data_IF_767954099524
#
_entry.id   IF_767954099524
#
_cell.length_a   1.000
_cell.length_b   1.000
_cell.length_c   1.000
_cell.angle_alpha   90.00
_cell.angle_beta   90.00
_cell.angle_gamma   90.00
#
_symmetry.space_group_name_H-M   'P 1'
#
loop_
_entity.id
_entity.type
_entity.pdbx_description
1 polymer ?
#
# COMPACT_ATOMS: atom_id res chain seq x y z
N UNK A 1 -4.79 17.85 -39.03
CA UNK A 1 -3.38 17.87 -38.68
C UNK A 1 -3.25 18.48 -37.53
N UNK A 2 -2.98 17.18 -36.22
CA UNK A 2 -2.69 17.31 -35.02
C UNK A 2 -1.60 18.12 -34.25
N UNK A 3 -1.68 19.27 -34.19
CA UNK A 3 -0.14 20.16 -33.21
C UNK A 3 0.31 18.98 -31.84
N UNK A 4 1.40 18.42 -31.28
CA UNK A 4 1.97 17.96 -30.87
C UNK A 4 2.83 19.07 -29.86
N UNK A 5 1.82 19.47 -28.77
CA UNK A 5 2.67 20.06 -28.03
C UNK A 5 3.65 19.58 -27.09
N UNK A 6 4.96 19.45 -27.12
CA UNK A 6 5.82 18.68 -26.21
C UNK A 6 6.31 19.89 -25.44
N UNK A 7 6.05 19.72 -24.29
CA UNK A 7 6.45 20.92 -23.17
C UNK A 7 7.92 19.91 -22.65
N UNK A 8 9.27 21.28 -22.45
CA UNK A 8 10.78 20.82 -22.23
C UNK A 8 10.48 20.51 -20.60
N UNK A 9 11.19 19.62 -20.32
CA UNK A 9 11.35 19.08 -18.99
C UNK A 9 12.42 19.82 -18.30
N UNK A 10 12.34 20.24 -17.42
CA UNK A 10 13.54 21.59 -16.83
C UNK A 10 14.55 20.79 -16.54
N UNK A 11 15.78 20.82 -17.45
CA UNK A 11 17.45 20.52 -17.14
C UNK A 11 17.38 20.65 -15.44
N UNK A 12 17.85 19.61 -14.82
CA UNK A 12 18.33 19.49 -13.21
C UNK A 12 18.58 18.25 -12.55
N UNK A 13 17.78 17.50 -13.00
CA UNK A 13 17.67 15.96 -12.55
C UNK A 13 17.19 15.03 -13.37
N UNK A 14 18.30 14.00 -14.44
CA UNK A 14 18.05 13.39 -15.04
C UNK A 14 16.90 12.28 -13.58
N UNK A 15 15.56 12.13 -13.64
CA UNK A 15 14.87 10.70 -12.60
C UNK A 15 15.85 9.73 -12.63
N UNK A 16 16.00 8.96 -11.91
CA UNK A 16 16.55 7.89 -12.06
C UNK A 16 15.83 6.68 -12.94
N UNK A 17 16.92 6.29 -14.37
CA UNK A 17 15.62 5.48 -15.42
C UNK A 17 15.63 4.61 -14.88
N UNK A 18 13.97 4.21 -14.77
CA UNK A 18 13.94 3.25 -13.73
C UNK A 18 14.63 1.64 -14.48
N UNK A 19 14.72 0.71 -13.50
CA UNK A 19 15.83 -0.48 -14.25
C UNK A 19 14.96 -1.38 -14.74
N UNK A 20 14.52 -1.48 -16.17
CA UNK A 20 13.49 -2.19 -16.95
C UNK A 20 14.49 -3.58 -16.64
N UNK A 21 16.01 -3.00 -17.39
CA UNK A 21 16.83 -4.10 -17.63
C UNK A 21 16.71 -5.05 -15.96
N UNK A 22 16.72 -4.79 -15.29
CA UNK A 22 17.35 -6.19 -14.08
C UNK A 22 15.62 -6.30 -13.94
N UNK A 23 14.21 -5.98 -14.14
CA UNK A 23 12.86 -6.56 -14.27
C UNK A 23 13.12 -7.34 -15.48
N UNK A 24 13.14 -7.06 -16.74
CA UNK A 24 12.91 -7.87 -17.60
C UNK A 24 13.71 -9.24 -17.35
N UNK A 25 15.01 -9.49 -17.38
CA UNK A 25 15.79 -10.54 -16.51
C UNK A 25 15.08 -11.31 -15.60
N UNK A 26 14.37 -10.24 -14.53
CA UNK A 26 13.67 -11.13 -13.40
C UNK A 26 12.57 -11.83 -13.73
N UNK A 27 11.63 -10.82 -14.34
CA UNK A 27 10.42 -11.28 -15.89
C UNK A 27 10.75 -12.99 -16.36
N UNK A 28 11.85 -12.65 -17.35
CA UNK A 28 12.04 -13.65 -18.00
C UNK A 28 13.20 -14.97 -18.08
N UNK A 29 13.71 -14.61 -16.38
CA UNK A 29 14.08 -15.86 -15.46
C UNK A 29 12.85 -16.67 -15.13
N UNK A 30 11.85 -16.41 -14.61
CA UNK A 30 10.90 -16.51 -13.84
C UNK A 30 9.88 -16.73 -14.20
N UNK A 31 9.41 -16.23 -15.28
CA UNK A 31 8.01 -16.84 -15.93
C UNK A 31 8.47 -17.31 -17.29
N UNK A 32 7.59 -18.54 -17.58
CA UNK A 32 7.78 -19.62 -18.54
C UNK A 32 9.57 -19.45 -19.35
N UNK A 33 10.65 -19.35 -18.65
CA UNK A 33 11.92 -19.21 -19.25
C UNK A 33 11.92 -18.96 -20.82
N UNK A 34 11.91 -20.80 -21.21
CA UNK A 34 12.16 -20.84 -22.49
C UNK A 34 10.94 -20.54 -23.53
N UNK A 35 10.07 -19.45 -23.21
CA UNK A 35 9.23 -19.15 -23.99
C UNK A 35 9.87 -18.15 -24.85
N UNK A 36 10.20 -17.15 -24.21
CA UNK A 36 10.57 -15.63 -24.61
C UNK A 36 12.17 -15.67 -25.64
N UNK A 37 11.61 -14.90 -26.63
CA UNK A 37 12.72 -14.61 -27.73
C UNK A 37 14.23 -14.47 -27.23
N UNK A 38 14.44 -14.03 -26.08
CA UNK A 38 15.66 -13.82 -25.69
C UNK A 38 16.30 -15.05 -25.33
N UNK A 39 15.47 -16.15 -24.81
CA UNK A 39 16.38 -17.27 -24.06
C UNK A 39 16.29 -18.55 -25.01
N UNK A 40 15.67 -18.37 -25.94
CA UNK A 40 15.50 -19.72 -26.85
C UNK A 40 15.18 -19.78 -28.51
N UNK A 41 15.64 -20.61 -28.81
CA UNK A 41 14.93 -20.52 -30.79
C UNK A 41 13.49 -21.18 -30.60
N UNK A 42 12.50 -20.60 -30.89
CA UNK A 42 11.64 -20.66 -31.06
C UNK A 42 10.15 -19.88 -29.80
N UNK A 43 11.00 -18.79 -29.04
CA UNK A 43 10.07 -18.00 -27.95
C UNK A 43 9.35 -17.48 -29.02
N UNK A 44 8.14 -17.16 -28.59
CA UNK A 44 7.09 -16.27 -29.17
C UNK A 44 6.55 -15.39 -28.21
N UNK A 45 7.45 -14.88 -26.94
CA UNK A 45 6.83 -14.02 -26.18
C UNK A 45 8.20 -12.82 -26.11
N UNK A 46 7.53 -11.84 -26.28
CA UNK A 46 8.07 -10.54 -26.14
C UNK A 46 8.07 -9.56 -25.21
N UNK A 47 8.66 -8.60 -24.64
CA UNK A 47 9.36 -7.83 -23.53
C UNK A 47 9.96 -6.74 -23.95
N UNK A 48 9.39 -5.88 -23.69
CA UNK A 48 10.37 -4.62 -23.74
C UNK A 48 10.17 -2.98 -23.12
N UNK A 49 10.89 -2.26 -23.03
CA UNK A 49 11.16 -0.93 -21.96
C UNK A 49 10.04 -0.19 -23.43
N UNK A 50 9.13 0.75 -22.25
CA UNK A 50 8.42 1.70 -23.16
C UNK A 50 8.64 2.96 -22.04
N UNK A 51 9.73 3.94 -22.02
CA UNK A 51 10.35 4.63 -20.86
C UNK A 51 9.04 5.70 -20.73
N UNK A 52 9.00 6.17 -22.10
CA UNK A 52 8.00 7.22 -21.99
C UNK A 52 7.07 7.47 -20.95
N UNK A 53 6.42 6.22 -20.24
CA UNK A 53 5.49 6.79 -19.12
C UNK A 53 5.88 4.92 -17.81
N UNK A 54 7.53 5.06 -18.04
CA UNK A 54 7.75 3.93 -17.04
C UNK A 54 7.16 2.65 -17.28
N UNK A 55 7.10 1.79 -18.36
CA UNK A 55 5.90 0.55 -18.39
C UNK A 55 6.89 -0.56 -19.27
N UNK A 56 6.28 -1.81 -19.57
CA UNK A 56 7.02 -2.41 -20.07
C UNK A 56 5.25 -3.00 -21.16
N UNK A 57 6.03 -2.95 -22.34
CA UNK A 57 5.38 -3.92 -23.12
C UNK A 57 5.32 -4.72 -23.62
N UNK A 58 4.17 -5.97 -23.35
CA UNK A 58 4.75 -7.32 -22.86
C UNK A 58 3.33 -7.91 -24.27
N UNK A 59 4.30 -8.87 -25.34
CA UNK A 59 3.07 -9.39 -26.26
C UNK A 59 3.04 -10.92 -26.16
N UNK A 60 2.52 -11.69 -25.15
CA UNK A 60 2.48 -13.01 -25.42
C UNK A 60 1.55 -13.82 -24.73
N UNK A 61 1.14 -14.82 -24.71
CA UNK A 61 -0.01 -15.58 -24.52
C UNK A 61 -0.63 -15.47 -23.09
N UNK A 62 -2.50 -15.06 -22.76
CA UNK A 62 -2.73 -15.33 -22.03
C UNK A 62 -2.66 -15.83 -20.01
N UNK A 63 -1.95 -17.28 -20.44
CA UNK A 63 -1.51 -17.72 -19.81
C UNK A 63 0.00 -16.92 -18.58
N UNK A 64 1.00 -16.27 -19.53
CA UNK A 64 1.67 -15.66 -19.50
C UNK A 64 1.84 -14.40 -19.03
N UNK A 65 0.84 -13.63 -19.75
CA UNK A 65 0.05 -12.32 -18.82
C UNK A 65 -0.66 -12.55 -17.19
N UNK A 66 -1.09 -14.08 -17.12
CA UNK A 66 -1.39 -14.16 -15.48
C UNK A 66 -0.72 -14.59 -14.59
N UNK A 67 0.95 -14.97 -15.17
CA UNK A 67 1.91 -15.39 -14.49
C UNK A 67 2.56 -14.60 -13.98
N UNK A 68 2.91 -13.10 -15.33
CA UNK A 68 3.00 -12.18 -15.06
C UNK A 68 2.52 -11.49 -14.25
N UNK A 69 1.12 -11.29 -13.99
CA UNK A 69 0.44 -10.44 -13.22
C UNK A 69 0.46 -11.07 -11.48
N UNK A 70 0.77 -12.57 -11.36
CA UNK A 70 1.19 -13.00 -9.94
C UNK A 70 2.36 -12.80 -9.40
N UNK A 71 3.74 -12.53 -10.22
CA UNK A 71 5.36 -11.92 -10.52
C UNK A 71 5.08 -10.62 -9.97
N UNK A 72 4.67 -9.58 -10.49
CA UNK A 72 4.50 -8.11 -10.27
C UNK A 72 3.79 -8.48 -8.92
N UNK A 73 2.72 -8.24 -8.97
CA UNK A 73 2.02 -8.47 -7.51
C UNK A 73 2.44 -9.14 -6.21
N UNK A 74 3.48 -10.03 -6.33
CA UNK A 74 4.41 -10.61 -5.74
C UNK A 74 5.49 -9.32 -5.38
N UNK A 75 5.95 -8.60 -6.43
CA UNK A 75 6.93 -8.03 -6.18
C UNK A 75 6.46 -6.23 -5.42
N UNK A 76 5.36 -5.98 -5.66
CA UNK A 76 4.44 -5.11 -5.37
C UNK A 76 4.22 -5.23 -3.53
N UNK A 77 3.82 -6.29 -3.30
CA UNK A 77 3.11 -6.74 -1.68
C UNK A 77 4.81 -6.82 -0.78
N UNK A 78 6.07 -6.96 -1.73
CA UNK A 78 7.09 -7.09 -0.78
C UNK A 78 7.41 -5.53 -0.86
N UNK A 79 7.50 -4.52 -1.53
CA UNK A 79 7.67 -3.36 -1.28
C UNK A 79 6.66 -2.69 -0.66
N UNK A 80 5.67 -3.08 -0.93
CA UNK A 80 4.84 -2.03 0.01
C UNK A 80 4.40 -2.91 1.34
N UNK A 81 5.15 -3.89 1.67
CA UNK A 81 4.75 -4.36 3.05
C UNK A 81 4.89 -3.47 4.17
N UNK A 82 3.96 -3.04 4.74
CA UNK A 82 3.99 -2.51 6.20
C UNK A 82 5.20 -2.45 6.95
N UNK A 83 5.86 -2.01 7.57
CA UNK A 83 7.11 -2.63 8.48
C UNK A 83 6.66 -2.95 10.09
N UNK A 84 6.94 -3.88 10.46
CA UNK A 84 7.10 -4.94 11.62
C UNK A 84 6.38 -4.13 12.82
N UNK A 85 7.03 -2.33 13.06
CA UNK A 85 7.43 -1.78 13.66
C UNK A 85 6.06 -1.17 13.77
N UNK A 86 5.02 -1.37 13.02
CA UNK A 86 3.48 -0.42 12.67
C UNK A 86 2.70 -1.94 12.87
N UNK A 87 3.05 -2.71 12.67
CA UNK A 87 2.22 -4.14 12.75
C UNK A 87 2.36 -4.01 14.83
N UNK A 88 3.35 -4.09 15.05
CA UNK A 88 3.57 -3.61 16.47
C UNK A 88 2.80 -3.09 17.30
N UNK A 89 2.46 -1.50 16.60
CA UNK A 89 1.65 -0.51 17.24
C UNK A 89 0.48 -0.80 17.01
N UNK A 90 0.05 -1.55 15.56
CA UNK A 90 -1.23 -1.75 16.05
C UNK A 90 -1.26 -2.88 16.82
N UNK A 91 -0.68 -4.15 17.21
CA UNK A 91 -1.32 -5.21 18.18
C UNK A 91 -1.26 -4.23 19.71
N UNK A 92 -1.26 -3.24 20.21
CA UNK A 92 -0.76 -3.11 20.96
C UNK A 92 -2.10 -2.05 21.01
N UNK A 93 -2.52 -1.35 20.28
CA UNK A 93 -3.31 -0.54 19.98
C UNK A 93 -4.79 -1.07 20.08
N UNK A 94 -4.74 -2.62 19.92
CA UNK A 94 -5.93 -3.71 19.87
C UNK A 94 -5.98 -3.97 21.00
N UNK A 95 -4.43 -4.55 21.98
CA UNK A 95 -4.39 -4.95 23.45
C UNK A 95 -5.27 -4.23 24.25
N UNK A 96 -5.16 -2.66 24.06
CA UNK A 96 -5.62 -1.39 24.92
C UNK A 96 -7.62 -1.40 24.87
N UNK A 97 -7.98 -1.90 23.79
CA UNK A 97 -9.48 -1.61 23.48
C UNK A 97 -9.91 -0.58 24.11
N UNK A 98 -9.28 0.78 23.92
CA UNK A 98 -9.55 2.36 23.86
C UNK A 98 -10.99 2.01 22.32
N UNK A 99 -11.87 3.19 23.07
CA UNK A 99 -12.94 4.07 21.78
C UNK A 99 -11.96 5.17 21.06
N UNK A 100 -10.52 5.85 21.00
CA UNK A 100 -9.71 6.31 20.24
C UNK A 100 -8.93 5.37 19.55
N UNK A 101 -9.20 6.17 17.80
CA UNK A 101 -7.83 5.37 17.15
C UNK A 101 -6.42 5.52 17.11
N UNK A 102 -5.60 4.34 17.26
CA UNK A 102 -4.15 4.64 17.06
C UNK A 102 -3.76 5.20 15.70
N UNK A 103 -3.17 6.32 15.28
CA UNK A 103 -2.24 6.20 14.33
C UNK A 103 -1.42 5.23 13.95
N UNK A 104 -1.62 4.53 12.97
CA UNK A 104 -0.08 3.56 12.81
C UNK A 104 0.89 4.57 12.09
N UNK A 105 0.14 4.98 10.78
CA UNK A 105 1.16 5.43 9.87
C UNK A 105 0.80 6.77 9.59
N UNK A 106 1.15 7.72 9.22
CA UNK A 106 0.67 9.03 8.54
C UNK A 106 1.45 9.02 7.44
N UNK A 107 0.69 10.14 6.26
CA UNK A 107 1.90 10.52 5.32
C UNK A 107 1.15 11.62 4.76
N UNK A 108 1.88 12.93 5.34
CA UNK A 108 1.29 14.55 4.84
C UNK A 108 1.97 14.71 3.68
N UNK A 109 2.10 14.03 3.09
CA UNK A 109 2.10 14.35 1.30
C UNK A 109 0.89 13.80 0.39
N UNK A 110 0.20 14.68 -0.04
CA UNK A 110 -1.34 14.22 -0.52
C UNK A 110 -0.96 14.30 -2.35
N UNK A 111 -0.93 13.44 -2.88
CA UNK A 111 -0.75 12.68 -4.40
C UNK A 111 -1.26 11.90 -4.81
N UNK A 112 -1.43 11.04 -6.35
CA UNK A 112 -1.61 9.96 -6.56
C UNK A 112 -0.71 8.88 -6.42
N UNK A 113 0.70 9.21 -6.40
CA UNK A 113 1.61 8.69 -5.80
C UNK A 113 1.69 7.74 -4.55
N UNK A 114 1.56 8.76 -3.46
CA UNK A 114 1.55 8.99 -2.05
C UNK A 114 0.33 8.21 -1.54
N UNK A 115 -1.04 8.37 -2.72
CA UNK A 115 -2.15 7.34 -2.45
C UNK A 115 -1.69 5.92 -2.53
N UNK A 116 -1.67 5.88 -3.56
CA UNK A 116 -1.32 4.14 -3.95
C UNK A 116 -0.47 3.54 -3.18
N UNK A 117 0.83 4.50 -2.60
CA UNK A 117 1.45 3.51 -1.61
C UNK A 117 0.95 3.45 -0.34
N UNK A 118 0.39 4.25 0.31
CA UNK A 118 -0.46 4.25 1.48
C UNK A 118 -1.48 3.28 1.12
N UNK A 119 -2.59 2.87 0.24
CA UNK A 119 -3.15 1.84 -0.29
C UNK A 119 -2.17 0.50 0.14
N UNK A 120 -1.53 0.39 -0.84
CA UNK A 120 -0.88 -0.73 -0.48
C UNK A 120 -0.52 -1.49 0.54
N UNK A 121 -0.13 -0.25 1.29
CA UNK A 121 0.61 -0.64 2.68
C UNK A 121 -0.83 -1.62 3.65
N UNK A 122 -1.99 -0.72 3.32
CA UNK A 122 -3.45 -1.04 3.76
C UNK A 122 -3.91 -2.48 3.38
N UNK A 123 -3.57 -3.08 2.31
CA UNK A 123 -3.80 -4.02 1.59
C UNK A 123 -2.91 -5.23 1.99
N UNK A 124 -1.42 -4.99 2.10
CA UNK A 124 -0.50 -5.57 2.68
C UNK A 124 -0.78 -5.90 4.56
N UNK A 125 -1.23 -4.67 4.84
CA UNK A 125 -1.03 -4.72 6.27
C UNK A 125 -3.09 -6.01 6.51
N UNK A 126 -3.90 -5.40 6.04
CA UNK A 126 -5.26 -6.27 6.17
C UNK A 126 -4.49 -8.20 5.83
N UNK A 127 -3.90 -8.18 4.69
CA UNK A 127 -3.09 -9.54 4.46
C UNK A 127 -2.64 -10.17 5.21
N UNK A 128 -1.67 -9.57 5.99
CA UNK A 128 -0.49 -9.95 7.62
C UNK A 128 -1.79 -9.75 8.88
N UNK A 129 -2.72 -9.22 8.95
CA UNK A 129 -3.94 -8.88 9.78
C UNK A 129 -4.39 -10.52 9.59
N UNK A 130 -4.86 -10.88 8.37
CA UNK A 130 -5.74 -11.55 8.13
C UNK A 130 -4.70 -13.00 8.47
N UNK A 131 -3.69 -13.37 8.31
CA UNK A 131 -3.20 -14.36 9.15
C UNK A 131 -2.95 -14.30 10.83
N UNK A 132 -3.69 -13.41 11.39
CA UNK A 132 -2.71 -13.14 12.65
C UNK A 132 -4.16 -13.84 12.85
N UNK A 133 -5.78 -13.01 12.48
CA UNK A 133 -6.96 -12.83 12.99
C UNK A 133 -7.82 -13.70 12.13
N UNK A 134 -7.38 -14.45 11.34
CA UNK A 134 -8.38 -15.00 10.29
C UNK A 134 -8.80 -13.80 9.48
N UNK A 135 -9.93 -14.37 8.21
CA UNK A 135 -10.39 -13.36 7.04
C UNK A 135 -11.04 -12.33 7.85
N UNK A 136 -11.58 -10.85 7.44
CA UNK A 136 -12.30 -9.85 7.89
C UNK A 136 -13.52 -10.32 7.92
N UNK A 137 -14.49 -10.05 8.44
CA UNK A 137 -15.75 -9.87 8.00
C UNK A 137 -16.60 -9.22 7.23
N UNK A 138 -15.71 -7.57 6.83
CA UNK A 138 -15.73 -6.70 5.85
C UNK A 138 -14.45 -5.96 5.66
N UNK A 139 -14.44 -6.13 4.42
CA UNK A 139 -13.52 -5.01 3.60
C UNK A 139 -14.22 -3.68 2.91
N UNK A 140 -14.82 -2.75 3.55
CA UNK A 140 -15.65 -1.76 2.41
C UNK A 140 -15.39 -0.74 2.99
N UNK A 141 -15.92 0.72 2.11
CA UNK A 141 -15.85 2.09 2.68
C UNK A 141 -15.99 2.59 4.02
N UNK A 142 -15.94 3.28 4.28
CA UNK A 142 -16.75 3.94 5.56
C UNK A 142 -18.34 4.44 5.63
N UNK A 143 -19.20 4.01 5.95
CA UNK A 143 -20.17 3.67 5.95
C UNK A 143 -21.53 2.62 5.61
N UNK A 144 -20.32 1.85 5.52
CA UNK A 144 -20.88 0.57 4.68
C UNK A 144 -21.09 -0.11 6.14
N UNK A 145 -21.81 -1.67 6.10
CA UNK A 145 -21.19 -2.66 7.34
C UNK A 145 -21.47 -2.19 8.57
N UNK A 146 -22.35 -1.69 8.75
CA UNK A 146 -22.51 -1.04 10.47
C UNK A 146 -21.09 -0.03 10.92
N UNK A 147 -20.54 -0.08 10.44
CA UNK A 147 -19.42 0.97 10.76
C UNK A 147 -19.82 2.39 10.48
N UNK A 148 -19.81 3.27 11.75
CA UNK A 148 -20.23 4.85 11.49
C UNK A 148 -19.98 5.20 10.07
N UNK A 149 -20.95 6.18 9.71
CA UNK A 149 -20.40 7.03 8.47
C UNK A 149 -19.84 8.29 8.48
N UNK A 150 -19.71 8.56 10.07
CA UNK A 150 -18.79 10.28 10.08
C UNK A 150 -16.88 9.39 9.65
N UNK A 151 -15.73 8.52 9.42
CA UNK A 151 -15.24 7.70 9.77
C UNK A 151 -14.70 8.15 8.00
N UNK A 152 -13.77 9.76 7.58
CA UNK A 152 -12.98 9.67 6.38
C UNK A 152 -12.65 8.41 5.58
N UNK A 153 -12.97 7.69 6.34
CA UNK A 153 -12.01 6.20 5.91
C UNK A 153 -12.75 5.71 4.30
N UNK A 154 -11.26 5.93 3.41
CA UNK A 154 -11.27 5.24 2.23
C UNK A 154 -11.56 3.66 2.08
N UNK A 155 -10.95 3.06 3.04
CA UNK A 155 -11.17 2.01 2.94
C UNK A 155 -10.99 1.45 4.60
N UNK A 156 -11.54 0.52 4.92
CA UNK A 156 -11.69 -0.52 5.89
C UNK A 156 -11.96 -1.62 6.20
N UNK A 157 -10.90 -2.28 6.83
CA UNK A 157 -11.14 -4.30 7.46
C UNK A 157 -11.62 -4.28 8.89
N UNK A 158 -12.90 -5.09 8.65
CA UNK A 158 -13.48 -4.72 10.28
C UNK A 158 -13.44 -6.64 10.25
N UNK A 159 -12.62 -7.11 11.72
CA UNK A 159 -12.56 -8.16 12.22
C UNK A 159 -13.82 -8.52 13.64
N UNK A 160 -14.63 -9.06 13.65
CA UNK A 160 -15.72 -9.16 15.04
C UNK A 160 -15.07 -10.33 15.70
N UNK A 161 -15.33 -9.59 17.00
CA UNK A 161 -14.54 -9.90 18.11
C UNK A 161 -15.26 -10.39 19.38
N UNK A 162 -14.87 -10.90 20.41
CA UNK A 162 -16.26 -11.32 21.82
C UNK A 162 -15.87 -9.79 22.23
N UNK A 163 -16.85 -9.13 22.52
CA UNK A 163 -17.26 -7.88 22.67
C UNK A 163 -16.75 -6.72 22.02
N UNK A 164 -16.63 -6.92 20.74
CA UNK A 164 -16.33 -5.68 20.02
C UNK A 164 -16.00 -5.81 18.66
N UNK A 165 -15.39 -4.82 17.75
CA UNK A 165 -14.86 -4.71 15.70
C UNK A 165 -13.73 -4.07 16.38
N UNK A 166 -12.62 -5.48 16.17
CA UNK A 166 -11.52 -4.58 15.67
C UNK A 166 -11.25 -4.81 14.35
N UNK A 167 -11.30 -3.19 13.92
CA UNK A 167 -10.75 -2.36 12.54
C UNK A 167 -8.85 -1.60 12.10
N UNK A 168 -8.69 -1.92 11.30
CA UNK A 168 -7.87 -1.16 10.05
C UNK A 168 -8.51 -0.40 9.34
N UNK A 169 -8.26 0.80 8.84
CA UNK A 169 -8.40 2.10 8.23
C UNK A 169 -6.95 2.79 7.51
N UNK A 170 -7.51 2.90 6.35
CA UNK A 170 -6.97 3.45 5.31
C UNK A 170 -8.19 5.40 5.42
N UNK A 171 -7.70 6.04 6.04
CA UNK A 171 -7.89 7.51 6.37
C UNK A 171 -7.36 8.87 5.27
N UNK A 172 -8.92 9.28 4.76
CA UNK A 172 -8.69 10.60 4.02
C UNK A 172 -8.50 11.67 5.08
N UNK A 173 -7.72 12.63 5.25
CA UNK A 173 -7.18 13.69 5.58
C UNK A 173 -7.30 14.77 5.23
N UNK A 174 -7.51 14.47 3.37
CA UNK A 174 -7.24 16.31 3.17
C UNK A 174 -7.81 17.19 3.38
N UNK A 175 -6.91 18.55 3.48
CA UNK A 175 -5.10 18.29 2.98
C UNK A 175 -3.55 18.29 3.85
N UNK A 176 -4.21 17.77 5.26
CA UNK A 176 -3.59 17.48 6.06
C UNK A 176 -2.69 15.84 6.07
N UNK A 177 -3.52 15.23 4.88
CA UNK A 177 -2.87 13.90 4.03
C UNK A 177 -3.81 12.83 4.50
N UNK A 178 -2.58 11.38 4.30
CA UNK A 178 -3.70 10.02 4.45
C UNK A 178 -2.76 9.17 5.92
N UNK A 179 -3.58 8.59 6.31
CA UNK A 179 -3.10 7.66 7.60
C UNK A 179 -4.00 6.57 7.58
N UNK A 180 -2.85 5.73 8.36
CA UNK A 180 -3.38 4.18 8.57
C UNK A 180 -3.91 4.53 10.09
N UNK A 181 -5.11 3.57 10.41
CA UNK A 181 -5.47 3.89 11.61
C UNK A 181 -6.11 2.64 12.23
N UNK A 182 -5.74 2.00 13.35
CA UNK A 182 -6.09 1.09 13.81
C UNK A 182 -7.23 1.19 14.83
N UNK A 183 -7.77 0.40 15.35
CA UNK A 183 -8.54 0.32 16.68
C UNK A 183 -9.76 -0.51 17.03
N UNK A 184 -10.05 -0.50 18.17
CA UNK A 184 -11.26 -1.16 18.98
C UNK A 184 -12.22 -0.63 19.17
N UNK A 185 -13.59 -0.75 18.58
CA UNK A 185 -14.98 -0.31 18.79
C UNK A 185 -16.23 -1.37 19.17
N UNK A 186 -16.62 -0.86 20.18
CA UNK A 186 -17.55 -1.49 21.07
C UNK A 186 -19.25 -0.35 21.29
N UNK A 187 -20.11 -0.57 20.99
CA UNK A 187 -21.62 -0.12 21.63
C UNK A 187 -21.44 0.69 22.12
N UNK A 188 -20.73 0.51 23.32
CA UNK A 188 -20.77 1.07 24.56
C UNK A 188 -19.76 2.77 24.67
N UNK A 189 -19.30 2.55 23.36
CA UNK A 189 -18.21 3.81 23.35
C UNK A 189 -18.89 4.74 22.70
N UNK A 190 -20.07 4.49 21.98
CA UNK A 190 -21.32 5.39 21.22
C UNK A 190 -20.19 5.76 19.95
N UNK A 191 -20.63 6.89 18.92
CA UNK A 191 -19.74 7.52 17.63
C UNK A 191 -18.17 7.90 18.50
N UNK A 192 -17.39 7.04 17.69
CA UNK A 192 -16.16 7.46 17.53
C UNK A 192 -16.08 8.76 17.15
N UNK A 193 -14.77 9.48 17.01
CA UNK A 193 -14.74 10.70 16.25
C UNK A 193 -13.42 10.88 15.25
N UNK A 194 -13.86 11.31 13.81
CA UNK A 194 -12.60 11.34 13.39
C UNK A 194 -11.26 11.63 14.08
N UNK A 195 -10.39 10.94 13.37
CA UNK A 195 -9.09 11.38 14.35
C UNK A 195 -8.46 12.74 13.52
N UNK A 196 -8.68 13.54 14.61
CA UNK A 196 -8.11 15.06 13.95
C UNK A 196 -6.25 14.57 13.70
N UNK A 197 -5.65 15.48 12.49
CA UNK A 197 -4.59 15.24 12.27
C UNK A 197 -3.87 17.01 12.80
N UNK A 198 -3.15 16.66 13.57
CA UNK A 198 -2.78 17.98 13.15
C UNK A 198 -0.91 17.80 13.34
N UNK A 199 -0.19 18.58 12.49
CA UNK A 199 1.49 18.73 12.61
C UNK A 199 2.47 18.72 13.54
N UNK A 200 1.41 19.11 14.34
CA UNK A 200 2.04 19.22 16.07
C UNK A 200 2.30 17.69 16.97
N UNK A 201 0.91 16.99 16.76
CA UNK A 201 0.79 15.92 17.87
C UNK A 201 1.64 14.85 16.81
N UNK A 202 1.70 14.40 15.22
CA UNK A 202 2.71 13.28 15.06
C UNK A 202 4.04 13.27 15.53
N UNK A 203 4.75 14.65 16.19
CA UNK A 203 6.65 15.33 15.97
C UNK A 203 6.69 14.02 17.04
N UNK A 204 5.84 13.68 17.89
CA UNK A 204 6.30 12.89 19.21
C UNK A 204 6.56 11.36 19.24
N UNK A 205 5.98 10.61 18.23
CA UNK A 205 5.89 8.82 17.59
C UNK A 205 7.27 8.86 17.32
N UNK A 206 7.90 9.97 16.16
CA UNK A 206 9.18 9.23 15.21
C UNK A 206 10.68 9.28 15.96
N UNK A 207 10.48 9.99 17.32
CA UNK A 207 11.58 9.94 18.18
C UNK A 207 12.25 9.44 19.25
N UNK A 208 12.60 7.94 19.41
CA UNK A 208 13.66 7.35 20.05
C UNK A 208 13.97 6.01 19.17
N UNK A 209 14.59 6.14 18.55
CA UNK A 209 16.03 4.92 18.07
C UNK A 209 17.07 5.04 16.92
N UNK A 210 17.45 6.60 17.09
CA UNK A 210 19.19 6.66 16.54
C UNK A 210 19.82 7.19 18.18
N UNK A 211 20.20 6.40 18.54
CA UNK A 211 21.31 6.72 19.74
C UNK A 211 21.24 5.63 20.40
N UNK A 212 21.96 4.78 19.87
CA UNK A 212 23.12 3.68 20.48
C UNK A 212 23.84 2.56 19.48
N UNK A 213 24.54 2.83 19.01
CA UNK A 213 25.78 2.27 17.97
C UNK A 213 26.90 3.11 17.69
N UNK A 214 27.42 4.24 18.38
CA UNK A 214 29.17 4.54 18.52
C UNK A 214 29.40 4.91 19.94
N UNK A 215 29.74 3.23 21.06
CA UNK A 215 31.28 3.56 21.32
C UNK A 215 31.88 2.33 21.24
#
# INVERSE_FOLDING_TARGET
MADLVVLPVPEGEKPDSPDFDSLIDLVTSTVEHDSWMENGVGGMNEIRPFPTNFSLVVSASGRVHDELRGLLQTLRDVMYKLPEKYLASFREAVARKRSSPTIITWNPIVGPKEHQRIENHFRSAVRELTNSYGEPNAITKAGEADFPKWATAQQIAVWNRSGGKLYFALQDARPTGEALIAGWWEDSFGRMKPVEFSTEQVGFRTGNTEKAEQE
#
